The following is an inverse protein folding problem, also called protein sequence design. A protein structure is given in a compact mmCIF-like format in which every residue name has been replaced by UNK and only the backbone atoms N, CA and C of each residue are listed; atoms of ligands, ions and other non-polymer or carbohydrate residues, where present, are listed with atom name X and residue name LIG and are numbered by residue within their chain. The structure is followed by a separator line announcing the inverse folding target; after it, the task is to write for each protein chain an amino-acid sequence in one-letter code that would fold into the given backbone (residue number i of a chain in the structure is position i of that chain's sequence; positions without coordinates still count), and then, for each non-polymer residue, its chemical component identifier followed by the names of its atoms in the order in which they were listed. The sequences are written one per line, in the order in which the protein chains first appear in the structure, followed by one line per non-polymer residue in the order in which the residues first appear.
data_IF_501614703203
#
_entry.id   IF_501614703203
#
_cell.length_a   1.000
_cell.length_b   1.000
_cell.length_c   1.000
_cell.angle_alpha   90.00
_cell.angle_beta   90.00
_cell.angle_gamma   90.00
#
_symmetry.space_group_name_H-M   'P 1'
#
loop_
_entity.id
_entity.type
_entity.pdbx_description
1 polymer ?
#
# COMPACT_ATOMS: atom_id res chain seq x y z
N UNK A 1 29.41 -0.15 -4.31
CA UNK A 1 29.60 -0.53 -3.21
C UNK A 1 28.10 -1.27 -3.54
N UNK A 2 28.07 -2.32 -3.54
CA UNK A 2 26.12 -3.22 -3.20
C UNK A 2 25.57 -2.91 -2.18
N UNK A 3 25.68 -1.35 -2.11
CA UNK A 3 24.44 -0.91 -1.05
C UNK A 3 22.77 -0.98 -1.80
N UNK A 4 21.98 -0.80 -0.78
CA UNK A 4 20.75 -0.81 -1.17
C UNK A 4 19.82 -0.15 -0.51
N UNK A 5 19.02 0.76 -0.41
CA UNK A 5 18.78 2.18 0.22
C UNK A 5 16.93 1.55 0.62
N UNK A 6 17.02 1.65 1.04
CA UNK A 6 14.99 0.84 1.42
C UNK A 6 14.37 2.31 1.80
N UNK A 7 13.60 2.81 1.12
CA UNK A 7 12.64 3.80 1.28
C UNK A 7 10.97 3.52 1.45
N UNK A 8 10.67 3.70 2.32
CA UNK A 8 9.23 3.33 2.81
C UNK A 8 7.93 4.32 2.27
N UNK A 9 6.92 3.57 1.72
CA UNK A 9 5.63 4.11 1.64
C UNK A 9 4.69 3.04 1.35
N UNK A 10 3.27 3.29 2.22
CA UNK A 10 2.11 3.02 2.20
C UNK A 10 1.15 2.75 1.07
N UNK A 11 1.08 3.85 1.00
CA UNK A 11 0.36 4.08 -0.51
C UNK A 11 0.41 5.22 -1.73
N UNK A 12 0.48 5.70 -2.51
CA UNK A 12 0.69 6.87 -3.59
C UNK A 12 0.06 8.03 -3.24
N UNK A 13 0.28 9.26 -3.51
CA UNK A 13 -0.34 10.52 -3.49
C UNK A 13 -0.90 11.32 -2.63
N UNK A 14 -2.29 11.22 -2.52
CA UNK A 14 -3.17 12.10 -1.68
C UNK A 14 -3.29 11.40 -0.37
N UNK A 15 -3.66 9.58 -0.40
CA UNK A 15 -3.37 8.72 0.64
C UNK A 15 -1.88 8.51 1.23
N UNK A 16 -0.84 8.83 0.52
CA UNK A 16 0.25 8.57 0.83
C UNK A 16 0.70 9.66 2.53
N UNK A 17 0.26 10.88 1.73
CA UNK A 17 0.52 12.02 2.44
C UNK A 17 -0.04 12.29 3.78
N UNK A 18 -0.87 11.74 3.46
CA UNK A 18 -2.20 11.65 4.77
C UNK A 18 -1.41 10.45 6.11
N UNK A 19 -1.34 9.16 5.21
CA UNK A 19 -0.47 8.26 6.35
C UNK A 19 0.44 8.58 6.76
N UNK A 20 1.22 9.66 5.94
CA UNK A 20 2.82 9.89 6.49
C UNK A 20 2.89 11.27 6.67
N UNK A 21 2.49 11.63 7.60
CA UNK A 21 2.23 13.20 7.80
C UNK A 21 3.83 13.82 7.50
N UNK A 22 3.55 14.84 6.89
CA UNK A 22 5.33 15.69 6.58
C UNK A 22 5.44 15.29 4.90
N UNK A 23 5.31 13.95 4.50
CA UNK A 23 5.79 12.74 3.09
C UNK A 23 5.29 14.26 2.32
N UNK A 24 6.36 14.53 1.52
CA UNK A 24 5.24 15.17 -0.29
C UNK A 24 5.37 13.79 -1.29
N UNK A 25 4.71 13.29 -2.12
CA UNK A 25 4.68 12.25 -2.61
C UNK A 25 5.95 12.86 -4.43
N UNK A 26 5.56 13.68 -4.49
CA UNK A 26 6.85 14.38 -5.35
C UNK A 26 7.92 14.76 -5.62
N UNK A 27 7.96 14.92 -4.09
CA UNK A 27 8.95 14.85 -3.79
C UNK A 27 9.95 13.53 -3.34
N UNK A 28 9.12 12.53 -3.18
CA UNK A 28 9.37 11.10 -2.81
C UNK A 28 9.62 10.02 -4.16
N UNK A 29 9.15 10.66 -4.91
CA UNK A 29 9.11 10.26 -6.53
C UNK A 29 10.69 10.91 -7.01
N UNK A 30 11.13 12.09 -7.32
CA UNK A 30 12.21 12.56 -7.49
C UNK A 30 13.49 12.12 -6.35
N UNK A 31 12.68 12.00 -4.86
CA UNK A 31 14.66 11.14 -4.80
C UNK A 31 14.59 9.91 -5.20
N UNK A 32 13.77 8.84 -5.30
CA UNK A 32 13.80 7.23 -5.76
C UNK A 32 14.55 7.74 -7.01
N UNK A 33 14.11 8.29 -8.04
CA UNK A 33 14.78 8.60 -9.43
C UNK A 33 16.20 9.10 -9.15
N UNK A 34 16.34 10.07 -8.74
CA UNK A 34 17.73 10.32 -8.16
C UNK A 34 18.45 9.54 -7.67
N UNK A 35 18.07 8.56 -6.67
CA UNK A 35 19.16 7.26 -6.14
C UNK A 35 19.27 6.37 -7.38
N UNK A 36 17.86 6.18 -8.01
CA UNK A 36 17.95 5.01 -9.60
C UNK A 36 19.22 5.38 -10.06
N UNK A 37 18.81 6.93 -10.66
CA UNK A 37 19.80 7.39 -11.90
C UNK A 37 21.22 7.43 -11.26
N UNK A 38 21.72 7.79 -9.92
CA UNK A 38 22.78 7.43 -9.26
C UNK A 38 23.12 6.41 -9.27
N UNK A 39 22.85 5.09 -9.59
CA UNK A 39 23.39 3.55 -9.50
C UNK A 39 22.82 2.89 -8.47
N UNK A 40 22.45 3.60 -7.47
CA UNK A 40 21.88 2.96 -6.29
C UNK A 40 20.37 2.16 -6.04
N UNK A 41 20.93 0.96 -6.00
CA UNK A 41 19.62 0.39 -5.49
C UNK A 41 18.59 0.66 -4.86
N UNK A 42 17.32 0.34 -4.93
CA UNK A 42 16.30 0.94 -3.46
C UNK A 42 15.48 -0.30 -3.85
N UNK A 43 14.56 -0.49 -2.15
CA UNK A 43 13.93 -1.53 -2.04
C UNK A 43 12.69 -0.49 -1.58
N UNK A 44 11.42 -0.19 -2.10
CA UNK A 44 10.07 -0.31 -1.86
C UNK A 44 9.79 -1.15 -0.55
N UNK A 45 9.43 -0.45 0.17
CA UNK A 45 8.58 -1.18 1.91
C UNK A 45 7.24 -0.28 2.13
N UNK A 46 6.52 -1.47 1.94
CA UNK A 46 5.04 -1.08 2.12
C UNK A 46 4.31 -1.53 3.69
N UNK A 47 4.68 -1.46 4.76
CA UNK A 47 3.63 -1.94 5.52
C UNK A 47 1.99 -1.86 5.24
N UNK A 48 1.93 -2.78 4.25
CA UNK A 48 0.56 -3.36 4.07
C UNK A 48 -0.37 -3.53 4.87
N UNK A 49 -1.25 -2.16 4.91
CA UNK A 49 -2.52 -2.09 6.03
C UNK A 49 -3.73 -1.83 5.38
N UNK A 50 -5.31 -1.27 5.70
CA UNK A 50 -6.43 -1.37 4.74
C UNK A 50 -5.95 0.09 4.20
N UNK A 51 -5.19 1.16 4.64
CA UNK A 51 -5.22 2.11 3.79
C UNK A 51 -3.75 2.38 2.88
N UNK A 52 -3.47 0.95 2.71
CA UNK A 52 -2.80 0.85 1.44
C UNK A 52 -3.49 0.69 0.25
N UNK A 53 -5.10 0.04 0.75
CA UNK A 53 -5.46 -0.51 -0.28
C UNK A 53 -6.25 0.72 -2.14
N UNK A 54 -6.48 1.78 -1.24
CA UNK A 54 -7.30 2.62 -2.18
C UNK A 54 -6.62 2.90 -3.54
N UNK A 55 -5.17 3.50 -3.38
CA UNK A 55 -4.22 3.85 -3.89
C UNK A 55 -2.97 3.03 -4.36
N UNK A 56 -3.39 1.86 -4.42
CA UNK A 56 -1.97 0.95 -4.09
C UNK A 56 -1.81 0.62 -5.48
N UNK A 57 -2.53 0.81 -6.17
CA UNK A 57 -2.53 0.50 -7.87
C UNK A 57 -1.93 1.12 -8.40
N UNK A 58 -1.83 2.33 -7.88
CA UNK A 58 -0.92 4.21 -8.62
C UNK A 58 0.72 3.58 -8.03
N UNK A 59 0.65 3.06 -6.62
CA UNK A 59 1.89 2.80 -6.42
C UNK A 59 2.90 1.72 -7.01
N UNK A 60 1.91 0.55 -7.46
CA UNK A 60 2.50 -0.48 -8.38
C UNK A 60 2.86 -0.07 -9.62
N UNK A 61 1.67 0.72 -10.29
CA UNK A 61 2.34 1.15 -11.65
C UNK A 61 3.65 2.00 -11.51
N UNK A 62 3.75 3.20 -10.55
CA UNK A 62 5.09 3.74 -10.45
C UNK A 62 6.36 2.46 -10.13
N UNK A 63 6.31 1.85 -9.22
CA UNK A 63 7.12 0.84 -9.44
C UNK A 63 7.56 0.30 -10.79
N UNK A 64 6.64 -0.16 -11.53
CA UNK A 64 6.69 -0.75 -13.15
C UNK A 64 7.67 0.03 -13.67
N UNK A 65 7.09 1.58 -14.17
CA UNK A 65 7.52 2.50 -14.80
C UNK A 65 8.62 2.61 -14.22
N UNK A 66 9.42 2.79 -12.99
CA UNK A 66 10.86 2.86 -12.55
C UNK A 66 11.66 1.52 -13.14
N UNK A 67 11.08 0.35 -12.61
CA UNK A 67 11.67 -1.20 -13.18
C UNK A 67 11.89 -0.61 -14.60
N UNK A 68 11.30 -0.14 -15.54
CA UNK A 68 11.21 -0.46 -17.22
C UNK A 68 12.17 0.50 -17.22
N UNK A 69 12.66 1.88 -16.34
CA UNK A 69 13.87 2.75 -16.87
C UNK A 69 15.08 2.64 -16.52
N UNK A 70 15.24 1.33 -15.14
CA UNK A 70 16.28 1.53 -14.08
C UNK A 70 16.16 -0.31 -14.20
N UNK A 71 16.21 -1.37 -14.97
CA UNK A 71 16.64 -2.62 -14.95
C UNK A 71 17.16 -2.76 -13.75
N UNK A 72 16.40 -4.33 -13.08
CA UNK A 72 17.74 -4.44 -11.56
C UNK A 72 17.64 -3.60 -10.89
N UNK A 73 16.83 -2.40 -10.26
CA UNK A 73 17.76 -1.75 -9.52
C UNK A 73 16.77 -1.13 -8.40
N UNK A 74 15.30 -1.80 -9.30
CA UNK A 74 14.18 -1.52 -8.38
C UNK A 74 13.38 -2.55 -7.12
N UNK A 75 13.22 -2.98 -6.16
CA UNK A 75 12.04 -4.14 -5.84
C UNK A 75 11.51 -3.66 -4.85
N UNK A 76 10.07 -4.06 -4.57
CA UNK A 76 8.96 -3.80 -3.86
C UNK A 76 8.45 -5.15 -2.49
N UNK A 77 8.41 -4.79 -2.12
CA UNK A 77 8.06 -5.68 -0.34
C UNK A 77 7.16 -5.18 0.29
N UNK A 78 6.15 -5.95 0.93
CA UNK A 78 4.56 -6.03 1.30
C UNK A 78 4.57 -6.46 2.48
N UNK A 79 5.47 -6.22 3.61
CA UNK A 79 5.12 -6.71 5.05
C UNK A 79 3.87 -6.18 5.44
N UNK A 80 2.84 -7.36 5.89
CA UNK A 80 1.51 -6.86 6.71
C UNK A 80 1.17 -6.34 7.71
N UNK A 81 0.79 -5.60 7.88
CA UNK A 81 0.05 -4.81 9.50
C UNK A 81 -0.52 -5.51 10.03
N UNK A 82 -0.12 -6.35 11.09
CA UNK A 82 -1.26 -7.00 12.01
C UNK A 82 -1.60 -6.09 13.06
N UNK A 83 -0.85 -5.34 13.61
CA UNK A 83 -1.01 -4.33 14.96
C UNK A 83 -0.54 -3.06 14.51
N UNK A 84 -1.27 -1.66 14.86
CA UNK A 84 -2.67 -1.92 15.64
C UNK A 84 -3.89 -2.96 14.25
N UNK A 85 -4.61 -3.96 14.91
CA UNK A 85 -5.68 -4.21 14.38
C UNK A 85 -6.87 -3.61 13.54
N UNK A 86 -7.24 -2.13 14.07
CA UNK A 86 -7.90 -1.46 13.92
C UNK A 86 -7.20 -0.74 12.08
N UNK A 87 -5.82 -1.01 12.42
CA UNK A 87 -5.05 -0.27 10.88
C UNK A 87 -5.45 -1.82 9.92
N UNK A 88 -5.18 -3.25 10.53
CA UNK A 88 -4.66 -4.19 9.38
C UNK A 88 -5.68 -4.05 8.58
N UNK A 89 -5.72 -4.64 7.51
CA UNK A 89 -6.31 -4.57 5.92
C UNK A 89 -7.43 -6.11 6.59
N UNK A 90 -7.03 -6.74 7.33
CA UNK A 90 -8.78 -7.89 7.93
C UNK A 90 -9.91 -7.40 8.18
N UNK A 91 -9.58 -5.47 8.03
CA UNK A 91 -11.23 -5.22 8.51
C UNK A 91 -11.86 -4.74 7.24
N UNK A 92 -11.00 -5.10 6.07
CA UNK A 92 -11.85 -4.87 4.85
C UNK A 92 -12.74 -5.65 4.53
N UNK A 93 -13.62 -4.91 3.38
CA UNK A 93 -14.98 -5.15 2.85
C UNK A 93 -14.82 -5.81 1.58
N UNK A 94 -16.02 -6.92 1.27
CA UNK A 94 -15.68 -7.45 -0.37
C UNK A 94 -15.18 -6.37 -1.30
N UNK A 95 -15.75 -5.37 -1.62
CA UNK A 95 -15.16 -3.99 -2.49
C UNK A 95 -13.59 -4.31 -2.62
N UNK A 96 -13.17 -4.14 -1.53
CA UNK A 96 -11.54 -3.92 -1.10
C UNK A 96 -10.61 -5.23 -1.58
N UNK A 97 -11.49 -6.45 -1.40
CA UNK A 97 -11.24 -7.62 -1.31
C UNK A 97 -10.74 -7.72 -2.88
N UNK A 98 -11.67 -7.43 -3.58
CA UNK A 98 -11.50 -7.26 -5.40
C UNK A 98 -10.81 -6.33 -5.59
N UNK A 99 -10.65 -5.36 -5.69
CA UNK A 99 -9.58 -4.80 -5.67
C UNK A 99 -8.21 -4.98 -5.68
N UNK A 100 -7.92 -5.78 -4.28
CA UNK A 100 -6.90 -6.63 -4.17
C UNK A 100 -6.50 -7.75 -4.96
N UNK A 101 -7.23 -8.42 -5.32
CA UNK A 101 -7.58 -9.57 -6.27
C UNK A 101 -7.38 -9.16 -8.08
N UNK A 102 -7.84 -7.99 -8.42
CA UNK A 102 -7.03 -7.01 -9.45
C UNK A 102 -5.85 -6.21 -9.93
N UNK A 103 -5.38 -5.86 -8.70
CA UNK A 103 -3.90 -5.40 -8.43
C UNK A 103 -3.15 -6.78 -8.17
N UNK A 104 -3.40 -8.07 -7.66
CA UNK A 104 -2.77 -9.45 -8.12
C UNK A 104 -2.55 -9.58 -9.49
N UNK A 105 -3.68 -9.56 -10.34
CA UNK A 105 -3.66 -9.97 -11.78
C UNK A 105 -3.18 -9.12 -12.38
N UNK A 106 -3.27 -8.12 -11.99
CA UNK A 106 -2.44 -6.69 -12.77
C UNK A 106 -0.52 -7.08 -12.68
N UNK A 107 -0.24 -7.79 -11.28
CA UNK A 107 0.87 -7.66 -11.19
C UNK A 107 1.43 -9.02 -11.80
N UNK A 108 0.14 -10.06 -12.24
CA UNK A 108 1.05 -11.34 -12.29
C UNK A 108 1.11 -11.27 -14.12
N UNK A 109 0.21 -10.39 -14.93
CA UNK A 109 0.01 -9.84 -16.19
C UNK A 109 1.56 -9.18 -16.35
N UNK A 110 2.06 -8.56 -15.53
CA UNK A 110 3.31 -7.49 -15.35
C UNK A 110 4.71 -8.46 -14.95
N UNK A 111 4.57 -9.40 -14.78
CA UNK A 111 5.34 -10.62 -14.12
C UNK A 111 6.37 -11.39 -15.14
N UNK A 112 7.86 -11.43 -15.29
CA UNK A 112 8.36 -12.15 -15.88
C UNK A 112 9.62 -12.13 -14.93
N UNK A 113 10.57 -13.99 -15.14
CA UNK A 113 11.38 -14.37 -14.79
C UNK A 113 12.74 -14.12 -15.80
N UNK A 114 12.28 -14.01 -16.58
CA UNK A 114 13.23 -13.50 -17.85
C UNK A 114 13.41 -12.18 -18.14
N UNK A 115 12.37 -11.38 -17.85
CA UNK A 115 12.19 -10.25 -18.34
C UNK A 115 12.49 -9.26 -16.97
N UNK A 116 14.06 -8.59 -17.29
CA UNK A 116 14.24 -7.44 -15.69
C UNK A 116 13.49 -6.26 -15.57
N UNK A 117 13.00 -5.89 -17.19
CA UNK A 117 11.52 -4.69 -16.58
C UNK A 117 10.78 -4.98 -16.33
N UNK A 118 10.22 -5.88 -15.32
CA UNK A 118 9.02 -6.59 -14.86
C UNK A 118 9.11 -6.96 -13.14
N UNK A 119 7.92 -7.24 -13.18
CA UNK A 119 8.24 -7.73 -11.37
C UNK A 119 8.63 -9.63 -11.74
N UNK A 120 9.35 -9.64 -10.46
CA UNK A 120 9.82 -11.35 -10.72
C UNK A 120 8.66 -11.97 -10.10
N UNK A 121 8.83 -13.20 -10.25
CA UNK A 121 7.95 -14.36 -9.08
C UNK A 121 8.20 -13.93 -7.47
N UNK A 122 9.25 -13.97 -7.25
CA UNK A 122 9.64 -13.59 -6.03
C UNK A 122 8.58 -12.22 -5.36
N UNK A 123 8.60 -11.28 -6.24
CA UNK A 123 7.91 -10.11 -5.78
C UNK A 123 6.09 -10.51 -6.25
N UNK A 124 5.66 -11.03 -7.35
CA UNK A 124 4.51 -11.52 -7.48
C UNK A 124 3.86 -12.07 -6.06
N UNK A 125 4.50 -13.43 -5.67
CA UNK A 125 4.32 -14.47 -4.61
C UNK A 125 3.77 -13.21 -3.12
N UNK A 126 4.38 -12.01 -3.19
CA UNK A 126 4.41 -11.12 -1.58
C UNK A 126 2.69 -10.43 -1.95
N UNK A 127 2.78 -10.43 -3.11
CA UNK A 127 0.93 -9.37 -3.59
C UNK A 127 0.00 -10.92 -3.05
N UNK A 128 0.71 -12.02 -4.19
CA UNK A 128 -0.71 -13.65 -3.64
C UNK A 128 -0.57 -13.36 -2.18
N UNK A 129 0.31 -13.30 -1.24
CA UNK A 129 0.48 -13.45 0.15
C UNK A 129 -0.78 -12.51 0.67
N UNK A 130 -0.81 -11.35 -0.16
CA UNK A 130 -1.10 -10.43 0.79
C UNK A 130 -2.91 -10.80 0.58
N UNK A 131 -3.04 -10.75 -0.66
CA UNK A 131 -4.63 -11.20 -1.19
C UNK A 131 -5.08 -12.63 -0.14
N UNK A 132 -4.31 -13.44 -0.17
CA UNK A 132 -4.62 -14.72 0.59
C UNK A 132 -4.76 -14.55 2.00
N UNK A 133 -4.30 -13.62 2.92
CA UNK A 133 -4.07 -13.33 4.02
C UNK A 133 -5.46 -12.81 4.11
N UNK A 134 -5.64 -11.19 3.18
CA UNK A 134 -6.79 -10.93 3.94
C UNK A 134 -8.31 -11.34 3.19
N UNK A 135 -8.21 -12.55 2.17
CA UNK A 135 -9.00 -13.70 2.10
C UNK A 135 -9.73 -14.88 3.23
N UNK A 136 -8.90 -14.90 3.82
CA UNK A 136 -8.46 -16.00 4.45
C UNK A 136 -8.47 -16.02 5.99
N UNK A 137 -8.10 -14.52 6.27
CA UNK A 137 -8.39 -14.48 8.05
C UNK A 137 -8.63 -12.59 8.14
N UNK A 138 -10.10 -12.72 7.54
CA UNK A 138 -10.04 -11.45 8.12
C UNK A 138 -10.89 -11.97 9.50
N UNK A 139 -11.17 -10.75 10.09
CA UNK A 139 -11.84 -10.63 11.47
C UNK A 139 -13.12 -10.80 10.94
N UNK A 140 -14.51 -11.33 11.81
CA UNK A 140 -15.70 -11.78 11.69
C UNK A 140 -16.23 -11.14 13.30
N UNK A 141 -17.49 -11.16 13.13
CA UNK A 141 -18.21 -11.03 14.67
C UNK A 141 -17.66 -9.64 15.16
N UNK A 142 -17.88 -9.94 16.35
CA UNK A 142 -17.77 -8.76 17.63
C UNK A 142 -16.32 -8.05 16.90
N UNK A 143 -15.17 -8.85 17.17
CA UNK A 143 -13.94 -8.57 17.07
C UNK A 143 -13.86 -7.87 15.42
N UNK A 144 -14.92 -8.17 14.33
CA UNK A 144 -14.71 -6.93 13.62
C UNK A 144 -15.04 -5.49 13.50
N UNK A 145 -16.28 -5.82 14.26
CA UNK A 145 -17.29 -4.71 14.90
C UNK A 145 -16.13 -3.78 15.89
N UNK A 146 -15.57 -4.05 16.60
CA UNK A 146 -14.88 -3.67 17.59
C UNK A 146 -13.72 -2.90 16.66
N UNK A 147 -13.08 -3.10 16.04
CA UNK A 147 -12.01 -3.09 15.28
C UNK A 147 -12.27 -2.04 14.09
N UNK A 148 -13.66 -2.24 13.39
CA UNK A 148 -14.03 -1.20 12.35
C UNK A 148 -14.70 0.44 13.44
N UNK A 149 -15.12 0.16 14.69
CA UNK A 149 -15.56 1.46 15.63
C UNK A 149 -14.11 2.07 15.85
N UNK A 150 -13.04 1.36 15.99
CA UNK A 150 -11.86 1.66 16.78
C UNK A 150 -10.73 2.49 15.26
N UNK A 151 -11.68 2.10 14.04
CA UNK A 151 -10.49 2.90 13.19
C UNK A 151 -11.16 3.77 12.75
N UNK A 152 -12.43 3.93 12.65
CA UNK A 152 -13.21 5.62 12.76
C UNK A 152 -12.53 6.26 14.09
N UNK A 153 -12.72 6.09 15.06
CA UNK A 153 -12.27 6.80 16.34
C UNK A 153 -10.57 6.89 15.90
N UNK A 154 -9.91 6.34 15.20
CA UNK A 154 -8.25 6.35 14.81
C UNK A 154 -8.56 7.74 13.80
N UNK A 155 -9.19 7.68 12.41
CA UNK A 155 -9.49 8.80 11.88
C UNK A 155 -9.60 9.95 11.87
N UNK A 156 -11.17 9.85 12.35
CA UNK A 156 -11.09 11.11 13.29
C UNK A 156 -10.26 12.00 14.20
N UNK A 157 -9.53 11.21 15.05
CA UNK A 157 -8.36 11.69 16.10
C UNK A 157 -6.91 11.81 15.30
N UNK A 158 -6.44 11.46 14.32
CA UNK A 158 -5.83 11.62 13.21
C UNK A 158 -6.13 12.89 12.49
N UNK A 159 -7.18 12.99 11.87
CA UNK A 159 -7.32 14.67 11.21
C UNK A 159 -7.37 16.26 12.60
N UNK A 160 -8.10 15.37 13.79
CA UNK A 160 -8.17 16.55 14.87
C UNK A 160 -6.64 17.21 14.87
N UNK A 161 -5.52 15.89 14.86
CA UNK A 161 -3.88 16.24 15.64
C UNK A 161 -3.20 16.73 14.80
N UNK A 162 -3.46 16.37 13.24
CA UNK A 162 -2.32 16.86 12.51
C UNK A 162 -2.90 17.69 11.73
N UNK A 163 -4.59 18.34 11.60
CA UNK A 163 -4.97 19.59 10.35
C UNK A 163 -5.29 18.73 9.20
N UNK A 164 -5.69 17.27 9.43
CA UNK A 164 -5.55 16.49 8.23
C UNK A 164 -7.10 16.33 7.48
N UNK A 165 -7.46 16.09 6.32
CA UNK A 165 -8.76 15.54 6.18
C UNK A 165 -8.77 14.48 5.34
N UNK A 166 -9.33 13.40 6.40
CA UNK A 166 -9.60 12.05 5.80
C UNK A 166 -10.61 11.89 4.59
N UNK A 167 -12.34 13.07 4.50
CA UNK A 167 -12.51 12.62 3.10
C UNK A 167 -11.77 13.29 1.81
N UNK A 168 -10.68 14.24 2.03
CA UNK A 168 -10.37 14.43 1.06
C UNK A 168 -9.24 13.41 0.25
N UNK A 169 -8.80 13.30 1.06
CA UNK A 169 -7.66 12.00 1.48
C UNK A 169 -8.00 11.06 1.04
N UNK A 170 -9.19 10.11 1.00
CA UNK A 170 -9.84 8.94 1.08
C UNK A 170 -11.23 8.90 0.07
N UNK A 171 -11.57 9.90 -0.51
CA UNK A 171 -13.00 9.67 -0.89
C UNK A 171 -13.25 8.44 -1.49
N UNK A 172 -12.69 7.44 -1.68
CA UNK A 172 -12.82 5.94 -2.20
C UNK A 172 -13.21 5.45 -0.96
N UNK A 173 -13.11 5.38 0.12
CA UNK A 173 -13.74 4.94 1.27
C UNK A 173 -14.66 5.65 2.23
N UNK A 174 -15.09 6.80 1.50
CA UNK A 174 -16.23 7.41 2.38
C UNK A 174 -17.32 6.50 2.77
N UNK A 175 -17.43 5.48 1.80
CA UNK A 175 -18.36 4.53 2.13
C UNK A 175 -18.50 3.71 3.35
N UNK A 176 -17.00 2.58 3.31
CA UNK A 176 -16.38 2.14 4.30
C UNK A 176 -16.43 3.05 5.49
N UNK A 177 -15.91 3.50 5.49
CA UNK A 177 -16.27 4.95 6.67
C UNK A 177 -17.19 4.83 7.83
N UNK A 178 -18.77 5.17 6.80
CA UNK A 178 -19.86 5.32 7.11
C UNK A 178 -20.26 3.86 7.87
N UNK A 179 -19.89 2.70 6.96
CA UNK A 179 -20.77 1.74 7.76
C UNK A 179 -19.83 0.90 8.96
N UNK A 180 -18.77 1.43 9.02
CA UNK A 180 -17.93 1.72 10.35
C UNK A 180 -18.44 2.06 11.66
N UNK A 181 -19.11 3.41 10.88
CA UNK A 181 -19.94 3.78 12.21
C UNK A 181 -21.17 3.19 12.76
N UNK A 182 -21.89 2.46 12.41
CA UNK A 182 -23.27 1.86 12.44
C UNK A 182 -23.15 0.61 13.56
#
# INVERSE_FOLDING_TARGET
TNSIVYASIDSWGPQAEWIRHGLNNDQFERNIEKLLSSGVKVGIMVTFCLLSIPNFHALITFVLKMKKKYPWMLTIDTPMMSDPKHLSALILDDIMLDNLQDLVYYVQTNTSDTDICMFNSGELTKFERVYDWCKTSRFTGEELKRNRIDFVNFIDEHDRRRNTNWHTAFPELEYFYKECKQ
#
